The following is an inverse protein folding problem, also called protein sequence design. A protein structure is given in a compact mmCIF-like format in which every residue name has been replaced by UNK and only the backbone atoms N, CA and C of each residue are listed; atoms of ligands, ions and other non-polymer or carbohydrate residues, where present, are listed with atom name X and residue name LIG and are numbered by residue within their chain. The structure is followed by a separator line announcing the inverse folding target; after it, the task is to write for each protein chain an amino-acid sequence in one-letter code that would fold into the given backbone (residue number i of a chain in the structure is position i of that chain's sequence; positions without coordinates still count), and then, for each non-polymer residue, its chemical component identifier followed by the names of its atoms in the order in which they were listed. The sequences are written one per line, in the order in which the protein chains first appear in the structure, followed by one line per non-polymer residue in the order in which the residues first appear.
data_IF_754444342535
#
_entry.id   IF_754444342535
#
_cell.length_a   1.000
_cell.length_b   1.000
_cell.length_c   1.000
_cell.angle_alpha   90.00
_cell.angle_beta   90.00
_cell.angle_gamma   90.00
#
_symmetry.space_group_name_H-M   'P 1'
#
loop_
_entity.id
_entity.type
_entity.pdbx_description
1 polymer ?
#
# COMPACT_ATOMS: atom_id res chain seq x y z
N UNK A 1 -12.52 -7.34 9.20
CA UNK A 1 -11.75 -8.20 10.80
C UNK A 1 -12.86 -7.23 11.78
N UNK A 2 -13.09 -7.64 12.49
CA UNK A 2 -13.45 -7.78 13.77
C UNK A 2 -13.07 -8.88 15.27
N UNK A 3 -12.92 -7.07 16.18
CA UNK A 3 -12.36 -8.08 16.95
C UNK A 3 -13.22 -9.25 17.75
N UNK A 4 -12.93 -10.14 18.71
CA UNK A 4 -13.59 -11.44 19.36
C UNK A 4 -13.33 -11.05 21.06
N UNK A 5 -14.20 -11.47 21.63
CA UNK A 5 -13.73 -11.61 23.28
C UNK A 5 -12.08 -11.89 23.36
N UNK A 6 -11.61 -11.55 24.36
CA UNK A 6 -10.36 -12.01 24.32
C UNK A 6 -10.16 -13.05 25.48
N UNK A 7 -10.95 -13.87 25.74
CA UNK A 7 -11.47 -15.59 26.42
C UNK A 7 -11.83 -16.58 25.19
N UNK A 8 -11.88 -15.98 23.71
CA UNK A 8 -11.85 -16.41 22.84
C UNK A 8 -10.63 -17.45 23.20
N UNK A 9 -11.24 -18.73 23.20
CA UNK A 9 -9.87 -20.04 23.03
C UNK A 9 -9.43 -19.56 21.16
N UNK A 10 -8.20 -19.52 20.97
CA UNK A 10 -7.36 -19.25 19.64
C UNK A 10 -7.70 -20.81 19.42
N UNK A 11 -7.76 -21.04 17.71
CA UNK A 11 -7.78 -22.75 17.06
C UNK A 11 -6.70 -22.83 17.09
N UNK A 12 -6.04 -24.34 16.91
CA UNK A 12 -4.40 -24.70 16.58
C UNK A 12 -4.52 -24.73 15.03
N UNK A 13 -3.82 -24.70 14.59
CA UNK A 13 -3.43 -25.12 13.26
C UNK A 13 -3.64 -24.07 12.03
N UNK A 14 -3.76 -22.38 12.63
CA UNK A 14 -4.15 -21.81 11.84
C UNK A 14 -2.87 -21.43 10.56
N UNK A 15 -3.66 -21.07 9.48
CA UNK A 15 -2.91 -20.81 8.41
C UNK A 15 -1.84 -20.01 8.00
N UNK A 16 -0.23 -19.79 7.95
CA UNK A 16 0.36 -18.43 7.88
C UNK A 16 0.97 -18.58 6.64
N UNK A 17 1.70 -17.83 6.81
CA UNK A 17 3.21 -17.10 5.01
C UNK A 17 3.95 -17.42 6.13
N UNK A 18 4.90 -18.56 5.34
CA UNK A 18 6.28 -18.74 6.38
C UNK A 18 7.09 -17.28 5.72
N UNK A 19 8.41 -17.16 6.73
CA UNK A 19 9.07 -16.11 6.31
C UNK A 19 9.59 -16.27 4.61
N UNK A 20 9.98 -17.32 3.81
CA UNK A 20 10.78 -17.75 3.34
C UNK A 20 9.62 -17.42 1.93
N UNK A 21 7.60 -17.81 2.21
CA UNK A 21 7.26 -17.61 1.11
C UNK A 21 6.69 -15.63 1.38
N UNK A 22 7.16 -15.35 2.62
CA UNK A 22 7.27 -13.38 2.10
C UNK A 22 8.32 -12.81 1.66
N UNK A 23 9.51 -13.31 1.72
CA UNK A 23 10.44 -12.99 0.37
C UNK A 23 10.05 -13.35 -0.65
N UNK A 24 9.96 -13.89 -1.19
CA UNK A 24 9.34 -14.24 -2.52
C UNK A 24 8.27 -14.05 -3.33
N UNK A 25 7.54 -13.33 -2.06
CA UNK A 25 6.51 -12.85 -2.44
C UNK A 25 6.91 -11.40 -2.74
N UNK A 26 7.71 -10.68 -1.96
CA UNK A 26 8.14 -9.11 -2.05
C UNK A 26 8.81 -9.10 -3.46
N UNK A 27 9.85 -10.51 -3.79
CA UNK A 27 10.53 -10.27 -4.96
C UNK A 27 9.33 -10.35 -6.11
N UNK A 28 8.44 -10.91 -6.53
CA UNK A 28 7.68 -11.40 -6.82
C UNK A 28 6.72 -10.34 -7.36
N UNK A 29 6.62 -9.08 -6.67
CA UNK A 29 5.81 -7.90 -6.23
C UNK A 29 6.80 -6.99 -7.14
N UNK A 30 8.09 -7.34 -7.18
CA UNK A 30 8.52 -6.31 -7.78
C UNK A 30 9.27 -6.56 -9.71
N UNK A 31 9.03 -8.21 -9.97
CA UNK A 31 9.49 -8.99 -11.01
C UNK A 31 8.27 -9.34 -11.41
N UNK A 32 6.71 -10.12 -10.99
CA UNK A 32 6.00 -10.62 -11.98
C UNK A 32 4.64 -10.28 -10.59
N UNK A 33 4.26 -9.12 -10.84
CA UNK A 33 2.77 -9.11 -10.14
C UNK A 33 1.84 -9.68 -10.36
N UNK A 34 1.85 -9.87 -11.66
CA UNK A 34 0.10 -11.06 -11.14
C UNK A 34 0.58 -11.96 -10.76
N UNK A 35 2.00 -12.99 -10.87
CA UNK A 35 2.17 -14.27 -9.93
C UNK A 35 1.99 -13.57 -8.42
N UNK A 36 2.58 -12.66 -7.79
CA UNK A 36 2.20 -12.07 -6.48
C UNK A 36 0.96 -11.92 -6.30
N UNK A 37 0.18 -11.42 -7.15
CA UNK A 37 -1.39 -10.86 -6.72
C UNK A 37 -1.68 -12.75 -6.01
N UNK A 38 -1.66 -13.21 -7.46
CA UNK A 38 -2.18 -14.72 -7.19
C UNK A 38 -1.99 -15.70 -6.14
N UNK A 39 -0.76 -15.67 -6.16
CA UNK A 39 -0.32 -16.28 -4.55
C UNK A 39 -0.93 -15.56 -3.43
N UNK A 40 -0.74 -14.44 -3.29
CA UNK A 40 -0.55 -13.54 -2.37
C UNK A 40 -2.80 -13.66 -1.65
N UNK A 41 -3.47 -13.65 -2.72
CA UNK A 41 -4.91 -13.20 -2.83
C UNK A 41 -5.04 -14.72 -2.59
N UNK A 42 -5.00 -15.84 -3.18
CA UNK A 42 -5.14 -17.70 -2.68
C UNK A 42 -4.77 -17.92 -1.42
N UNK A 43 -4.08 -17.53 -1.07
CA UNK A 43 -3.56 -17.75 0.85
C UNK A 43 -4.55 -16.51 1.31
N UNK A 44 -4.65 -15.29 1.21
CA UNK A 44 -5.87 -14.42 1.43
C UNK A 44 -6.77 -15.02 1.96
N UNK A 45 -7.68 -15.32 0.80
CA UNK A 45 -9.01 -16.14 0.68
C UNK A 45 -9.18 -16.96 1.44
N UNK A 46 -8.15 -18.38 1.62
CA UNK A 46 -7.64 -19.33 2.09
C UNK A 46 -8.08 -19.16 4.00
N UNK A 47 -7.53 -18.00 4.23
CA UNK A 47 -7.86 -17.80 5.59
C UNK A 47 -9.39 -17.34 6.00
N UNK A 48 -10.15 -17.00 5.19
CA UNK A 48 -11.32 -16.96 5.59
C UNK A 48 -11.36 -17.08 7.05
N UNK A 49 -12.40 -16.71 7.72
CA UNK A 49 -12.87 -16.68 9.19
C UNK A 49 -11.58 -17.56 10.27
N UNK A 50 -10.45 -17.41 10.03
CA UNK A 50 -9.67 -17.68 10.77
C UNK A 50 -9.51 -16.41 11.70
N UNK A 51 -8.92 -16.78 12.98
CA UNK A 51 -8.34 -15.70 14.39
C UNK A 51 -6.75 -15.62 14.07
N UNK A 52 -6.50 -14.35 14.64
CA UNK A 52 -5.04 -14.32 14.79
C UNK A 52 -5.27 -13.27 15.93
N UNK A 53 -3.64 -12.76 16.58
CA UNK A 53 -3.18 -12.01 17.43
C UNK A 53 -2.84 -11.04 16.85
N UNK A 54 -3.41 -9.82 16.43
CA UNK A 54 -3.36 -8.64 15.65
C UNK A 54 -1.80 -8.34 15.79
N UNK A 55 -1.32 -7.45 17.17
CA UNK A 55 -0.18 -7.52 17.27
C UNK A 55 1.20 -8.51 16.78
N UNK A 56 0.62 -9.53 16.93
CA UNK A 56 2.05 -10.71 16.38
C UNK A 56 2.14 -10.89 15.02
N UNK A 57 0.68 -11.06 14.53
CA UNK A 57 0.51 -10.97 12.99
C UNK A 57 0.86 -9.62 12.52
N UNK A 58 0.97 -8.19 12.34
CA UNK A 58 1.81 -6.86 12.10
C UNK A 58 2.77 -6.65 12.44
N UNK A 59 3.40 -7.49 13.86
CA UNK A 59 5.06 -7.10 14.41
C UNK A 59 6.09 -8.34 13.96
N UNK A 60 5.37 -9.23 13.05
CA UNK A 60 6.26 -10.58 13.26
C UNK A 60 6.47 -10.50 11.59
N UNK A 61 6.45 -9.65 10.66
CA UNK A 61 7.24 -9.69 9.12
C UNK A 61 8.05 -8.12 9.16
N UNK A 62 9.12 -8.50 9.83
CA UNK A 62 10.24 -7.53 9.44
C UNK A 62 11.02 -7.99 8.82
N UNK A 63 11.42 -7.79 7.59
CA UNK A 63 12.40 -8.32 6.76
C UNK A 63 13.34 -7.17 6.77
N UNK A 64 14.70 -6.86 7.33
CA UNK A 64 15.63 -6.06 7.14
C UNK A 64 15.84 -5.90 5.72
N UNK A 65 16.85 -6.75 5.35
CA UNK A 65 17.70 -6.96 3.98
C UNK A 65 16.69 -7.25 3.21
N UNK A 66 15.97 -6.75 2.91
CA UNK A 66 14.76 -7.34 1.23
C UNK A 66 15.00 -6.45 0.40
N UNK A 67 16.00 -4.86 0.58
CA UNK A 67 16.21 -4.50 -0.49
C UNK A 67 17.10 -5.02 -1.46
N UNK A 68 18.38 -5.81 -0.41
CA UNK A 68 19.11 -6.09 -1.03
C UNK A 68 18.72 -7.74 -2.47
N UNK A 69 17.90 -8.47 -1.79
CA UNK A 69 17.18 -9.07 -2.56
C UNK A 69 16.61 -8.86 -3.88
N UNK A 70 15.63 -7.86 -3.44
CA UNK A 70 14.99 -6.76 -4.31
C UNK A 70 15.90 -6.59 -5.67
N UNK A 71 17.21 -5.61 -5.14
CA UNK A 71 18.30 -5.19 -6.10
C UNK A 71 18.84 -6.64 -7.00
N UNK A 72 18.94 -7.58 -6.31
CA UNK A 72 19.44 -8.72 -6.76
C UNK A 72 18.52 -9.28 -8.13
N UNK A 73 17.71 -9.50 -7.78
CA UNK A 73 16.49 -9.98 -8.34
C UNK A 73 16.04 -9.07 -9.29
N UNK A 74 16.49 -8.17 -9.37
CA UNK A 74 16.28 -7.17 -10.27
C UNK A 74 17.43 -6.51 -11.52
N UNK A 75 18.67 -7.10 -10.96
CA UNK A 75 19.59 -7.08 -11.56
C UNK A 75 20.15 -5.16 -11.76
N UNK A 76 19.39 -4.68 -11.30
CA UNK A 76 19.36 -3.46 -10.93
C UNK A 76 20.05 -1.98 -9.97
N UNK A 77 20.47 -1.14 -11.05
CA UNK A 77 20.76 -0.34 -9.96
C UNK A 77 19.64 0.46 -8.50
N UNK A 78 20.53 0.69 -7.29
CA UNK A 78 19.98 0.58 -5.92
C UNK A 78 19.07 1.37 -6.51
N UNK A 79 17.98 0.74 -5.29
CA UNK A 79 16.52 1.43 -5.39
C UNK A 79 15.47 0.98 -3.89
N UNK A 80 14.71 2.05 -3.46
CA UNK A 80 13.56 1.88 -2.45
C UNK A 80 12.44 2.22 -2.39
N UNK A 81 11.52 1.59 -1.79
CA UNK A 81 9.92 1.92 -1.30
C UNK A 81 10.00 3.31 -1.10
N UNK A 82 8.84 4.14 -1.83
CA UNK A 82 8.35 5.33 -1.50
C UNK A 82 7.17 5.42 -0.81
N UNK A 83 6.44 5.67 -0.40
CA UNK A 83 5.24 5.98 0.53
C UNK A 83 4.51 7.23 0.04
N UNK A 84 3.40 7.09 -0.96
CA UNK A 84 2.28 8.38 -0.93
C UNK A 84 0.99 8.01 -0.05
N UNK A 85 0.17 8.84 0.67
CA UNK A 85 -0.56 8.38 1.28
C UNK A 85 -1.81 9.52 0.48
N UNK A 86 -2.66 9.18 0.37
CA UNK A 86 -3.83 9.76 -0.31
C UNK A 86 -5.10 9.77 0.59
N UNK A 87 -6.28 10.46 0.74
CA UNK A 87 -7.77 10.27 1.12
C UNK A 87 -8.82 10.63 -0.23
N UNK A 88 -9.76 10.29 -0.29
CA UNK A 88 -10.83 9.75 -0.90
C UNK A 88 -11.94 9.97 -0.46
N UNK A 89 -13.15 10.74 -0.95
CA UNK A 89 -14.29 10.34 -0.05
C UNK A 89 -14.62 8.93 -0.21
N UNK A 90 -15.03 8.21 0.72
CA UNK A 90 -15.33 6.76 0.84
C UNK A 90 -16.46 6.42 -0.37
N UNK A 91 -17.36 7.12 -0.41
CA UNK A 91 -18.22 6.87 -1.96
C UNK A 91 -17.95 6.94 -3.02
N UNK A 92 -16.61 7.47 -3.16
CA UNK A 92 -15.78 7.54 -4.58
C UNK A 92 -14.57 6.50 -4.82
N UNK A 93 -14.50 5.51 -3.45
CA UNK A 93 -13.54 4.85 -3.80
C UNK A 93 -13.28 3.86 -4.81
N UNK A 94 -14.52 3.49 -5.45
CA UNK A 94 -14.24 2.56 -6.33
C UNK A 94 -13.69 3.28 -7.92
N UNK A 95 -14.67 4.45 -8.13
CA UNK A 95 -14.20 5.44 -9.28
C UNK A 95 -12.63 5.74 -9.40
N UNK A 96 -12.64 6.10 -7.95
CA UNK A 96 -10.48 6.58 -7.91
C UNK A 96 -9.92 5.27 -8.20
N UNK A 97 -10.19 4.13 -7.83
CA UNK A 97 -9.12 2.98 -7.72
C UNK A 97 -8.99 2.72 -9.45
N UNK A 98 -10.33 2.55 -10.20
CA UNK A 98 -10.28 2.72 -11.55
C UNK A 98 -9.73 3.70 -12.24
N UNK A 99 -9.68 4.73 -11.99
CA UNK A 99 -8.83 5.37 -12.58
C UNK A 99 -7.43 6.02 -12.48
N UNK A 100 -6.74 4.95 -11.41
CA UNK A 100 -5.68 4.90 -10.85
C UNK A 100 -5.07 3.64 -11.78
N UNK A 101 -5.76 2.53 -11.51
CA UNK A 101 -5.53 1.49 -12.76
C UNK A 101 -5.52 2.05 -14.29
N UNK A 102 -6.39 3.02 -15.08
CA UNK A 102 -6.10 3.65 -16.36
C UNK A 102 -4.67 4.35 -16.21
N UNK A 103 -4.30 5.42 -14.96
CA UNK A 103 -3.06 6.09 -15.40
C UNK A 103 -1.99 4.40 -14.88
N UNK A 104 -1.99 4.21 -14.25
CA UNK A 104 -0.79 2.90 -14.18
C UNK A 104 -0.42 2.42 -15.51
N UNK A 105 -1.75 1.93 -16.42
CA UNK A 105 -1.65 1.28 -17.96
C UNK A 105 -1.26 2.40 -18.61
N UNK A 106 -1.16 3.63 -18.53
CA UNK A 106 -1.18 4.55 -19.47
C UNK A 106 0.73 5.23 -19.08
N UNK A 107 1.29 5.40 -17.41
CA UNK A 107 2.25 6.03 -17.12
C UNK A 107 3.19 4.73 -16.47
N UNK A 108 2.88 3.84 -16.30
CA UNK A 108 3.63 2.72 -16.08
C UNK A 108 3.99 2.79 -14.43
N UNK A 109 3.18 3.50 -13.46
CA UNK A 109 3.50 3.72 -12.48
C UNK A 109 4.40 2.53 -11.79
N UNK A 110 5.10 2.33 -10.77
CA UNK A 110 6.08 1.60 -10.38
C UNK A 110 5.42 1.22 -9.14
N UNK A 111 4.30 1.10 -8.84
CA UNK A 111 3.45 0.31 -7.57
C UNK A 111 3.76 -0.94 -7.41
N UNK A 112 3.91 -0.94 -5.79
CA UNK A 112 4.64 -2.28 -5.68
C UNK A 112 3.43 -3.10 -4.77
N UNK A 113 2.51 -1.95 -4.18
CA UNK A 113 1.78 -3.17 -3.34
C UNK A 113 0.71 -1.25 -2.89
N UNK A 114 -0.27 -1.50 -2.27
CA UNK A 114 -1.04 -0.45 -1.45
C UNK A 114 -1.74 -1.34 -0.26
N UNK A 115 -1.91 0.07 0.62
CA UNK A 115 -3.46 -0.44 1.85
C UNK A 115 -4.87 0.36 1.50
N UNK A 116 -5.20 0.14 1.64
CA UNK A 116 -6.51 1.04 2.41
C UNK A 116 -6.68 0.84 3.53
N UNK A 117 -7.45 2.02 4.23
CA UNK A 117 -7.82 1.90 5.76
C UNK A 117 -9.31 3.12 5.25
N UNK A 118 -10.07 3.25 6.18
CA UNK A 118 -11.57 3.40 6.52
C UNK A 118 -11.38 4.57 7.45
N UNK A 119 -11.25 5.81 6.88
CA UNK A 119 -11.47 6.87 7.95
C UNK A 119 -12.32 7.59 8.13
N UNK A 120 -12.96 7.54 9.33
CA UNK A 120 -14.51 8.29 9.82
C UNK A 120 -14.28 10.11 10.51
N UNK A 121 -15.27 10.52 9.46
CA UNK A 121 -15.42 12.33 9.83
C UNK A 121 -14.75 12.21 11.50
N UNK A 122 -14.29 13.24 11.40
CA UNK A 122 -13.49 13.77 12.71
C UNK A 122 -14.87 15.44 12.98
N UNK A 123 -15.09 14.83 14.12
CA UNK A 123 -15.91 15.81 14.37
C UNK A 123 -15.44 16.49 16.11
N UNK A 124 -14.43 15.86 16.51
CA UNK A 124 -14.02 16.09 18.27
C UNK A 124 -13.06 16.88 17.77
N UNK A 125 -12.21 16.94 17.27
CA UNK A 125 -10.77 17.24 17.36
C UNK A 125 -10.63 19.23 16.50
N UNK A 126 -9.83 19.41 18.01
CA UNK A 126 -9.66 20.90 17.80
C UNK A 126 -8.82 20.82 16.26
N UNK A 127 -8.04 20.26 15.36
CA UNK A 127 -7.45 20.36 14.43
C UNK A 127 -7.93 19.07 13.57
N UNK A 128 -9.15 19.35 13.11
CA UNK A 128 -9.88 17.94 12.50
C UNK A 128 -9.58 18.33 10.63
N UNK A 129 -9.13 17.12 10.68
CA UNK A 129 -8.24 17.52 8.90
C UNK A 129 -9.41 16.39 8.37
N UNK A 130 -9.85 15.50 8.90
CA UNK A 130 -11.02 14.14 8.26
C UNK A 130 -12.09 15.42 8.35
N UNK A 131 -12.91 15.89 7.11
CA UNK A 131 -13.76 16.92 6.86
C UNK A 131 -15.34 16.01 6.19
N UNK A 132 -15.08 14.52 6.06
CA UNK A 132 -15.59 13.53 5.88
C UNK A 132 -15.53 11.94 6.00
N UNK A 133 -16.29 11.26 5.73
CA UNK A 133 -15.37 9.73 5.64
C UNK A 133 -14.91 9.37 4.37
N UNK A 134 -13.50 9.45 4.37
CA UNK A 134 -12.52 8.97 3.85
C UNK A 134 -11.99 7.44 3.91
N UNK A 135 -11.95 6.97 2.69
CA UNK A 135 -10.56 5.88 2.30
C UNK A 135 -9.18 6.75 2.16
N UNK A 136 -8.19 6.18 3.16
CA UNK A 136 -7.04 6.33 2.93
C UNK A 136 -6.36 5.18 1.95
N UNK A 137 -6.04 5.93 0.95
CA UNK A 137 -4.78 5.28 -0.15
C UNK A 137 -3.33 5.13 0.39
N UNK A 138 -2.77 3.99 1.14
CA UNK A 138 -1.46 4.40 0.90
C UNK A 138 -0.75 3.43 -0.58
N UNK A 139 -0.23 4.01 -1.56
CA UNK A 139 0.45 3.58 -1.75
C UNK A 139 2.32 3.35 -1.94
N UNK A 140 2.73 2.12 -2.14
CA UNK A 140 4.37 1.99 -2.02
C UNK A 140 4.92 1.57 -3.21
N UNK A 141 5.68 2.82 -4.06
CA UNK A 141 6.28 2.74 -5.16
C UNK A 141 7.81 2.19 -5.21
N UNK A 142 8.20 1.61 -5.76
CA UNK A 142 9.85 1.56 -6.32
C UNK A 142 10.58 2.54 -6.63
N UNK A 143 11.52 3.57 -6.27
CA UNK A 143 12.13 4.31 -6.73
C UNK A 143 13.49 4.20 -7.04
N UNK A 144 13.90 4.25 -8.38
CA UNK A 144 15.26 4.18 -8.37
C UNK A 144 16.41 5.21 -8.27
N UNK A 145 17.26 5.11 -7.77
CA UNK A 145 18.13 6.26 -7.15
C UNK A 145 19.19 6.83 -8.55
N UNK A 146 18.46 6.76 -9.49
CA UNK A 146 18.88 7.77 -10.88
C UNK A 146 18.54 9.10 -10.71
N UNK A 147 18.54 10.33 -11.64
CA UNK A 147 18.38 11.24 -11.56
C UNK A 147 17.21 11.13 -12.75
N UNK A 148 16.95 10.36 -13.27
CA UNK A 148 15.83 9.43 -14.29
C UNK A 148 14.99 9.13 -13.39
N UNK A 149 15.32 8.20 -12.45
CA UNK A 149 13.82 7.63 -11.83
C UNK A 149 13.34 8.39 -10.60
N UNK A 150 14.26 9.52 -10.54
CA UNK A 150 13.45 10.72 -9.29
C UNK A 150 12.69 11.55 -9.85
N UNK A 151 12.90 11.99 -11.18
CA UNK A 151 12.11 13.07 -11.70
C UNK A 151 11.22 11.82 -12.00
N UNK A 152 11.02 10.64 -12.78
CA UNK A 152 9.74 9.65 -12.84
C UNK A 152 8.93 9.74 -11.88
N UNK A 153 9.79 9.53 -10.75
CA UNK A 153 8.72 9.48 -9.16
C UNK A 153 7.74 10.29 -9.24
N UNK A 154 8.83 11.89 -9.24
CA UNK A 154 8.26 13.30 -8.45
C UNK A 154 6.64 13.17 -9.66
N UNK A 155 6.67 12.77 -10.72
CA UNK A 155 5.93 12.82 -11.96
C UNK A 155 4.45 11.92 -11.50
N UNK A 156 5.13 10.49 -11.06
CA UNK A 156 3.96 9.38 -10.49
C UNK A 156 3.42 10.21 -9.21
N UNK A 157 4.17 10.29 -8.58
CA UNK A 157 3.82 10.85 -7.47
C UNK A 157 2.78 12.58 -7.41
N UNK A 158 2.76 12.98 -7.86
CA UNK A 158 2.07 14.23 -8.31
C UNK A 158 0.60 13.87 -8.90
N UNK A 159 0.93 12.84 -10.13
CA UNK A 159 -0.57 12.42 -10.44
C UNK A 159 -1.35 11.28 -9.62
N UNK A 160 -1.22 10.93 -8.64
CA UNK A 160 -1.54 10.14 -7.35
C UNK A 160 -2.13 11.35 -6.44
N UNK A 161 -1.44 12.33 -6.33
CA UNK A 161 -2.04 13.36 -5.35
C UNK A 161 -3.64 13.84 -6.52
N UNK A 162 -2.93 14.48 -7.47
CA UNK A 162 -3.92 15.25 -8.67
C UNK A 162 -4.77 14.31 -8.51
N UNK A 163 -5.35 13.26 -9.24
CA UNK A 163 -6.01 12.16 -8.78
C UNK A 163 -6.88 12.21 -7.78
N UNK A 164 -6.43 12.39 -6.54
CA UNK A 164 -7.34 12.57 -5.02
C UNK A 164 -7.83 13.58 -5.01
N UNK A 165 -7.29 14.85 -5.32
CA UNK A 165 -7.68 15.90 -5.55
C UNK A 165 -9.31 16.40 -6.42
N UNK A 166 -9.20 15.75 -7.94
CA UNK A 166 -9.67 15.58 -8.90
C UNK A 166 -10.97 14.96 -8.20
N UNK A 167 -11.23 13.99 -7.36
CA UNK A 167 -12.17 12.98 -6.39
C UNK A 167 -12.48 14.22 -5.44
N UNK A 168 -11.91 15.40 -5.04
CA UNK A 168 -12.79 16.23 -3.65
C UNK A 168 -11.53 15.66 -2.25
N UNK A 169 -10.73 15.09 -2.86
CA UNK A 169 -9.81 14.24 -1.66
C UNK A 169 -8.53 15.61 -1.17
N UNK A 170 -7.73 14.37 -0.30
CA UNK A 170 -6.58 14.92 0.03
C UNK A 170 -5.45 14.46 0.08
N UNK A 171 -3.97 14.49 1.29
CA UNK A 171 -2.78 14.03 0.89
C UNK A 171 -2.26 14.31 2.18
N UNK A 172 -1.39 13.09 2.56
CA UNK A 172 -0.56 13.64 3.53
C UNK A 172 1.06 14.22 2.90
N UNK A 173 1.36 15.17 3.71
CA UNK A 173 2.79 16.09 3.19
C UNK A 173 3.47 15.55 3.36
N UNK A 174 3.70 14.52 4.78
CA UNK A 174 4.83 14.21 5.20
C UNK A 174 6.07 13.36 4.28
N UNK A 175 5.72 12.85 3.28
CA UNK A 175 6.35 11.34 2.90
C UNK A 175 7.49 12.16 1.97
N UNK A 176 7.20 13.19 0.95
CA UNK A 176 7.89 14.05 0.18
C UNK A 176 6.82 15.70 -0.32
N UNK A 177 8.17 16.48 -0.61
CA UNK A 177 7.44 17.53 -1.18
C UNK A 177 7.07 18.11 -2.87
N UNK A 178 6.44 16.82 -3.09
CA UNK A 178 6.05 16.44 -5.01
C UNK A 178 5.06 16.98 -5.42
N UNK A 179 3.91 17.58 -4.29
CA UNK A 179 2.65 18.43 -4.52
C UNK A 179 2.70 19.63 -5.15
N UNK A 180 2.03 19.81 -6.26
CA UNK A 180 2.08 21.10 -6.98
C UNK A 180 1.65 22.12 -6.03
N UNK A 181 2.03 23.39 -6.55
CA UNK A 181 2.28 25.00 -5.83
C UNK A 181 0.66 25.47 -6.35
N UNK A 182 0.10 24.99 -6.80
CA UNK A 182 -1.02 25.75 -7.57
C UNK A 182 -2.44 24.78 -7.44
#
# INVERSE_FOLDING_TARGET
YHPVPMDTLMPENQKSISKEKWEQLVVLAHTDKTKAFNLYSQHYLSTNGQMYWSDTDQLSFYFHDYHDYVNTAMGSAKGSLMITEVYVPRKDITAFIEKIIEDERAYHFNIIYGTMRLIKKDDESFLAWAKDDYACVIFNLRVDHSPDGLIKAERDFQRLIDRALEFGGSYFLTYHRWARKD
#
